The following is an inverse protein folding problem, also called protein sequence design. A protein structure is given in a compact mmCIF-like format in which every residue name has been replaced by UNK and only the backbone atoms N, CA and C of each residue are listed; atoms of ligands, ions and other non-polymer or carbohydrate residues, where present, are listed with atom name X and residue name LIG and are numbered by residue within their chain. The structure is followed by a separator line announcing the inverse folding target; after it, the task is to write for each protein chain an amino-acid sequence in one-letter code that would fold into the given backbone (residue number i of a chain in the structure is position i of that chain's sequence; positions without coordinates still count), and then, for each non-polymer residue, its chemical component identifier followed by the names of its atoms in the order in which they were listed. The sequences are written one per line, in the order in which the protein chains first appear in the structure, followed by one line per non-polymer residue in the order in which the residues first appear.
data_IF_404381426156
#
_entry.id   IF_404381426156
#
_cell.length_a   1.000
_cell.length_b   1.000
_cell.length_c   1.000
_cell.angle_alpha   90.00
_cell.angle_beta   90.00
_cell.angle_gamma   90.00
#
_symmetry.space_group_name_H-M   'P 1'
#
loop_
_entity.id
_entity.type
_entity.pdbx_description
1 polymer ?
#
# COMPACT_ATOMS: atom_id res chain seq x y z
N UNK A 1 -32.44 -39.63 -53.23
CA UNK A 1 -31.97 -38.45 -54.07
C UNK A 1 -32.78 -37.74 -54.96
N UNK A 2 -32.38 -36.13 -55.15
CA UNK A 2 -30.74 -36.12 -55.38
C UNK A 2 -30.81 -34.90 -54.48
N UNK A 3 -29.50 -34.97 -54.14
CA UNK A 3 -27.72 -34.26 -54.50
C UNK A 3 -27.61 -33.33 -55.58
N UNK A 4 -27.18 -31.84 -54.71
CA UNK A 4 -26.18 -31.48 -55.42
C UNK A 4 -26.03 -30.41 -54.14
N UNK A 5 -24.92 -29.94 -53.32
CA UNK A 5 -22.87 -29.98 -53.63
C UNK A 5 -23.05 -28.52 -54.72
N UNK A 6 -21.27 -28.39 -54.47
CA UNK A 6 -21.33 -26.69 -54.45
C UNK A 6 -21.12 -25.56 -54.01
N UNK A 7 -20.89 -24.73 -53.72
CA UNK A 7 -18.57 -24.81 -53.76
C UNK A 7 -18.64 -23.97 -52.30
N UNK A 8 -17.27 -24.40 -52.22
CA UNK A 8 -16.10 -23.40 -51.69
C UNK A 8 -15.80 -22.38 -52.11
N UNK A 9 -15.13 -21.11 -51.30
CA UNK A 9 -14.01 -20.98 -51.10
C UNK A 9 -13.40 -19.31 -50.35
N UNK A 10 -12.45 -19.31 -49.79
CA UNK A 10 -11.24 -18.21 -49.35
C UNK A 10 -11.98 -17.35 -48.25
N UNK A 11 -11.52 -16.82 -47.21
CA UNK A 11 -10.02 -16.32 -47.24
C UNK A 11 -9.49 -16.51 -45.65
N UNK A 12 -8.27 -17.27 -45.86
CA UNK A 12 -7.07 -16.83 -44.38
C UNK A 12 -6.88 -15.44 -44.58
N UNK A 13 -6.67 -14.95 -43.32
CA UNK A 13 -5.72 -13.72 -42.53
C UNK A 13 -6.15 -13.31 -41.25
N UNK A 14 -5.47 -14.37 -40.62
CA UNK A 14 -5.52 -14.46 -39.33
C UNK A 14 -4.05 -15.27 -38.31
N UNK A 15 -2.98 -15.35 -39.16
CA UNK A 15 -1.93 -15.70 -38.20
C UNK A 15 -0.73 -14.90 -38.99
N UNK A 16 -0.73 -13.75 -38.92
CA UNK A 16 -0.02 -12.67 -38.88
C UNK A 16 0.30 -11.62 -37.97
N UNK A 17 -0.05 -11.55 -36.82
CA UNK A 17 0.15 -10.87 -35.73
C UNK A 17 0.86 -11.06 -34.63
N UNK A 18 0.98 -12.43 -34.13
CA UNK A 18 1.62 -13.03 -33.24
C UNK A 18 3.21 -13.29 -33.10
N UNK A 19 3.82 -12.90 -33.98
CA UNK A 19 5.27 -13.14 -33.98
C UNK A 19 5.94 -11.45 -34.01
N UNK A 20 5.63 -10.65 -33.74
CA UNK A 20 5.90 -9.12 -33.86
C UNK A 20 6.14 -8.64 -32.35
N UNK A 21 5.26 -9.52 -31.46
CA UNK A 21 5.60 -9.04 -29.92
C UNK A 21 6.53 -9.82 -29.04
N UNK A 22 7.12 -11.08 -30.13
CA UNK A 22 8.00 -11.66 -29.12
C UNK A 22 9.36 -11.29 -29.50
N UNK A 23 9.78 -10.34 -29.97
CA UNK A 23 11.04 -9.88 -30.43
C UNK A 23 11.49 -8.26 -29.62
N UNK A 24 10.50 -7.76 -29.44
CA UNK A 24 10.76 -6.33 -28.42
C UNK A 24 11.13 -6.59 -26.80
N UNK A 25 10.23 -7.99 -26.57
CA UNK A 25 10.38 -8.43 -24.91
C UNK A 25 11.57 -8.68 -24.58
N UNK A 26 12.51 -9.17 -25.54
CA UNK A 26 13.62 -9.86 -25.05
C UNK A 26 15.03 -9.40 -25.57
N UNK A 27 14.76 -7.74 -25.30
CA UNK A 27 15.42 -6.69 -25.35
C UNK A 27 15.26 -5.68 -24.16
N UNK A 28 15.10 -5.70 -23.25
CA UNK A 28 14.96 -5.18 -21.92
C UNK A 28 14.16 -5.87 -20.97
N UNK A 29 14.68 -7.29 -21.03
CA UNK A 29 15.15 -7.96 -19.67
C UNK A 29 16.71 -8.16 -19.72
N UNK A 30 17.29 -7.62 -20.84
CA UNK A 30 18.96 -7.94 -21.01
C UNK A 30 19.60 -6.59 -20.05
N UNK A 31 19.04 -5.48 -19.95
CA UNK A 31 19.54 -4.11 -19.64
C UNK A 31 19.51 -3.94 -18.11
N UNK A 32 18.75 -4.77 -17.05
CA UNK A 32 18.22 -4.56 -16.15
C UNK A 32 18.96 -5.42 -15.20
N UNK A 33 20.08 -6.45 -15.84
CA UNK A 33 20.10 -7.73 -14.91
C UNK A 33 22.26 -6.82 -14.68
N UNK A 34 22.75 -5.85 -15.49
CA UNK A 34 23.96 -5.95 -15.47
C UNK A 34 24.98 -4.29 -14.83
N UNK A 35 24.14 -4.46 -13.43
CA UNK A 35 24.72 -2.94 -13.06
C UNK A 35 25.03 -3.25 -11.37
N UNK A 36 24.92 -4.50 -11.38
CA UNK A 36 25.75 -5.26 -9.75
C UNK A 36 26.82 -6.32 -9.96
N UNK A 37 27.66 -5.62 -10.16
CA UNK A 37 28.64 -5.92 -10.30
C UNK A 37 29.87 -5.51 -9.14
N UNK A 38 30.01 -6.12 -7.78
CA UNK A 38 31.15 -5.45 -7.35
C UNK A 38 32.31 -4.96 -7.27
N UNK A 39 32.00 -3.79 -6.14
CA UNK A 39 33.13 -2.44 -6.35
C UNK A 39 33.13 -3.04 -4.75
N UNK A 40 34.01 -3.77 -4.52
CA UNK A 40 34.92 -3.59 -3.09
C UNK A 40 35.14 -2.61 -2.97
N UNK A 41 34.54 -1.51 -2.14
CA UNK A 41 35.63 -0.32 -2.00
C UNK A 41 34.98 0.14 -0.66
N UNK A 42 35.97 -0.26 0.36
CA UNK A 42 36.14 0.74 1.42
C UNK A 42 35.19 0.62 2.57
N UNK A 43 35.66 0.49 3.67
CA UNK A 43 34.50 0.64 5.13
C UNK A 43 35.69 2.11 5.68
N UNK A 44 35.21 3.10 5.35
CA UNK A 44 35.61 4.17 6.39
C UNK A 44 34.58 5.52 6.14
N UNK A 45 33.44 5.63 7.36
CA UNK A 45 32.39 6.25 7.67
C UNK A 45 31.16 5.19 8.10
N UNK A 46 31.50 5.66 9.53
CA UNK A 46 30.22 5.07 9.96
C UNK A 46 29.04 5.62 10.09
N UNK A 47 28.63 6.26 9.02
CA UNK A 47 26.67 7.37 8.66
C UNK A 47 25.94 6.08 9.26
N UNK A 48 25.85 6.73 10.76
CA UNK A 48 24.99 5.99 11.56
C UNK A 48 23.56 6.58 11.29
N UNK A 49 23.13 6.35 10.09
CA UNK A 49 21.65 6.68 9.65
C UNK A 49 20.42 6.06 10.22
N UNK A 50 19.70 6.56 11.35
CA UNK A 50 18.64 6.10 12.02
C UNK A 50 18.09 5.54 11.21
N UNK A 51 17.59 4.28 11.38
CA UNK A 51 16.15 3.57 10.73
C UNK A 51 15.58 3.65 11.35
N UNK A 52 14.17 4.59 10.78
CA UNK A 52 12.78 4.70 11.65
C UNK A 52 12.38 4.08 11.53
N UNK A 53 11.19 3.75 12.01
CA UNK A 53 10.11 2.33 11.70
C UNK A 53 9.14 2.55 10.89
N UNK A 54 8.87 3.69 10.09
CA UNK A 54 7.88 3.74 9.29
C UNK A 54 8.34 5.25 7.91
N UNK A 55 8.46 4.62 6.75
CA UNK A 55 8.85 5.69 5.82
C UNK A 55 7.48 5.93 4.72
N UNK A 56 7.11 6.84 4.68
CA UNK A 56 5.71 7.26 4.10
C UNK A 56 6.54 8.26 2.90
N UNK A 57 5.88 7.65 1.83
CA UNK A 57 5.98 8.65 0.18
C UNK A 57 5.06 9.76 0.21
N UNK A 58 6.00 10.93 -0.19
CA UNK A 58 5.46 12.08 0.02
C UNK A 58 4.04 12.14 -0.68
N UNK A 59 3.97 11.55 -1.62
CA UNK A 59 2.19 11.71 -2.47
C UNK A 59 1.37 10.95 -1.63
N UNK A 60 1.68 10.03 -0.33
CA UNK A 60 0.35 9.70 0.14
C UNK A 60 0.65 10.08 1.16
N UNK A 61 1.60 11.12 1.86
CA UNK A 61 0.90 12.14 2.79
C UNK A 61 0.47 13.06 2.49
N UNK A 62 0.64 13.63 1.33
CA UNK A 62 -0.08 14.84 0.76
C UNK A 62 -2.05 14.56 0.53
N UNK A 63 -1.71 13.40 -0.15
CA UNK A 63 -2.93 12.90 -0.71
C UNK A 63 -4.09 12.43 0.67
N UNK A 64 -2.95 11.86 1.62
CA UNK A 64 -4.31 11.11 2.75
C UNK A 64 -4.54 12.44 3.53
N UNK A 65 -3.69 13.40 3.77
CA UNK A 65 -4.54 14.87 4.10
C UNK A 65 -5.26 15.64 3.18
N UNK A 66 -5.05 15.54 2.35
CA UNK A 66 -6.39 15.76 1.47
C UNK A 66 -7.76 15.38 1.70
N UNK A 67 -7.54 13.75 1.84
CA UNK A 67 -8.74 13.24 1.61
C UNK A 67 -9.19 13.32 3.05
N UNK A 68 -8.58 13.30 4.23
CA UNK A 68 -9.56 13.63 5.08
C UNK A 68 -9.32 14.94 5.34
N UNK A 69 -9.29 16.10 4.96
CA UNK A 69 -9.67 17.36 4.51
C UNK A 69 -11.07 17.95 3.94
N UNK A 70 -10.92 17.06 2.97
CA UNK A 70 -12.61 17.06 2.23
C UNK A 70 -13.39 16.00 2.39
N UNK A 71 -13.37 15.46 3.46
CA UNK A 71 -13.99 14.31 4.54
C UNK A 71 -15.08 15.19 5.74
N UNK A 72 -14.12 16.20 6.03
CA UNK A 72 -14.40 16.73 7.28
C UNK A 72 -15.89 17.87 6.93
N UNK A 73 -16.93 17.17 8.46
CA UNK A 73 -17.30 16.76 9.11
C UNK A 73 -16.43 15.56 9.93
N UNK A 74 -16.72 14.78 8.33
CA UNK A 74 -16.98 13.08 8.95
C UNK A 74 -15.25 12.31 9.11
N UNK A 75 -15.24 11.28 9.56
CA UNK A 75 -14.08 10.63 9.56
C UNK A 75 -13.59 9.83 7.89
N UNK A 76 -12.50 10.06 7.61
CA UNK A 76 -12.22 9.39 6.60
C UNK A 76 -11.35 8.28 6.76
N UNK A 77 -11.10 7.22 5.86
CA UNK A 77 -10.06 5.86 6.01
C UNK A 77 -10.00 5.48 5.24
N UNK A 78 -8.84 4.87 4.95
CA UNK A 78 -8.19 4.42 3.50
C UNK A 78 -7.30 3.07 4.17
N UNK A 79 -6.54 2.12 3.22
CA UNK A 79 -5.31 1.17 3.22
C UNK A 79 -4.20 1.33 2.68
N UNK A 80 -3.31 1.43 4.05
CA UNK A 80 -2.21 1.58 3.48
C UNK A 80 -1.40 0.58 2.59
N UNK A 81 -0.91 0.88 1.90
CA UNK A 81 0.32 -0.16 1.14
C UNK A 81 1.72 -0.07 1.07
N UNK A 82 2.29 -1.20 0.96
CA UNK A 82 3.63 -1.31 1.12
C UNK A 82 4.26 -2.56 1.40
N UNK A 83 5.33 -2.15 1.98
CA UNK A 83 6.66 -3.42 2.55
C UNK A 83 7.22 -3.25 3.66
N UNK A 84 7.34 -4.38 4.60
CA UNK A 84 8.25 -4.50 5.73
C UNK A 84 9.88 -4.97 5.38
N UNK A 85 10.58 -4.37 5.50
CA UNK A 85 12.12 -4.56 5.53
C UNK A 85 12.46 -5.13 6.84
N UNK A 86 13.65 -5.40 6.64
CA UNK A 86 14.61 -5.58 7.84
C UNK A 86 16.20 -4.81 7.53
N UNK A 87 16.76 -4.17 8.07
CA UNK A 87 18.00 -3.76 7.80
C UNK A 87 18.80 -3.12 9.27
N UNK A 88 20.10 -3.81 9.26
CA UNK A 88 20.94 -3.93 10.23
C UNK A 88 19.59 -4.30 11.69
N UNK A 89 19.08 -5.19 11.36
CA UNK A 89 18.29 -6.23 12.43
C UNK A 89 17.34 -5.56 12.87
N UNK A 90 16.64 -4.21 12.31
CA UNK A 90 15.69 -3.34 12.61
C UNK A 90 15.17 -3.08 11.42
N UNK A 91 13.40 -3.65 11.91
CA UNK A 91 11.95 -4.12 11.01
C UNK A 91 11.73 -2.28 11.31
N UNK A 92 11.35 -2.25 9.91
CA UNK A 92 10.39 -1.04 9.35
C UNK A 92 10.17 -1.49 8.18
N UNK A 93 8.86 -0.22 8.20
CA UNK A 93 7.82 -0.22 7.03
C UNK A 93 7.63 0.99 5.89
N UNK A 94 7.70 0.49 4.66
CA UNK A 94 7.88 1.57 3.51
C UNK A 94 6.17 1.45 2.79
N UNK A 95 5.78 2.58 2.98
CA UNK A 95 4.04 3.18 2.55
C UNK A 95 4.87 3.88 1.41
N UNK A 96 3.97 3.19 0.13
CA UNK A 96 4.47 3.36 -1.24
C UNK A 96 2.85 3.40 -2.02
N UNK A 97 1.83 3.31 -1.66
CA UNK A 97 0.47 3.83 -1.38
C UNK A 97 -0.19 3.69 -0.75
N UNK A 98 -1.67 4.11 -1.15
CA UNK A 98 -3.27 4.12 -0.19
C UNK A 98 -3.75 3.66 -0.95
N UNK A 99 -4.91 3.22 -1.11
CA UNK A 99 -6.80 2.84 -1.57
C UNK A 99 -7.62 3.54 -0.48
N UNK A 100 -8.79 3.78 -0.71
CA UNK A 100 -9.99 3.23 -0.06
C UNK A 100 -11.34 2.97 -0.84
N UNK A 101 -12.43 2.29 -0.20
CA UNK A 101 -13.44 2.27 -0.34
C UNK A 101 -14.78 2.71 0.53
N UNK A 102 -16.15 1.89 -0.09
CA UNK A 102 -17.05 2.62 0.86
C UNK A 102 -17.17 2.57 2.35
N UNK A 103 -17.13 3.10 3.40
CA UNK A 103 -16.93 3.24 4.27
C UNK A 103 -18.46 3.81 4.80
N UNK A 104 -18.86 3.36 5.97
CA UNK A 104 -19.98 4.11 7.00
C UNK A 104 -18.99 4.82 7.65
N UNK A 105 -19.52 6.23 7.82
CA UNK A 105 -18.83 7.37 8.00
C UNK A 105 -19.87 8.33 9.31
N UNK A 106 -19.53 8.66 10.18
CA UNK A 106 -19.79 10.01 10.75
C UNK A 106 -18.99 10.63 11.45
N UNK A 107 -19.22 11.49 12.26
CA UNK A 107 -18.08 12.93 12.89
C UNK A 107 -17.17 12.24 14.06
N UNK A 108 -17.66 10.37 14.45
CA UNK A 108 -16.77 9.56 15.33
C UNK A 108 -16.81 8.26 15.60
N UNK A 109 -16.86 8.17 14.01
CA UNK A 109 -17.03 6.39 13.58
C UNK A 109 -16.70 6.63 12.23
N UNK A 110 -15.67 5.55 11.55
CA UNK A 110 -15.59 5.42 9.90
C UNK A 110 -15.19 3.20 10.14
N UNK A 111 -16.10 3.03 9.25
CA UNK A 111 -15.52 1.47 9.07
C UNK A 111 -16.03 0.97 7.54
N UNK A 112 -15.06 0.10 7.12
CA UNK A 112 -15.39 -0.40 5.74
C UNK A 112 -16.56 -1.34 5.54
N UNK A 113 -17.68 -0.55 4.63
CA UNK A 113 -18.68 -1.39 4.32
C UNK A 113 -18.10 -2.88 3.35
N UNK A 114 -19.17 -4.45 3.67
CA UNK A 114 -18.53 -5.16 2.81
C UNK A 114 -17.90 -4.92 1.39
N UNK A 115 -18.88 -3.99 0.60
CA UNK A 115 -18.49 -3.53 -0.22
C UNK A 115 -17.39 -2.72 -0.81
N UNK A 116 -17.11 -2.47 0.36
CA UNK A 116 -15.76 -0.84 0.45
C UNK A 116 -14.69 -2.16 0.66
N UNK A 117 -14.66 -3.16 1.19
CA UNK A 117 -13.73 -4.24 1.36
C UNK A 117 -13.15 -5.11 0.32
N UNK A 118 -14.64 -4.98 -0.62
CA UNK A 118 -14.29 -5.45 -2.15
C UNK A 118 -13.75 -4.77 -3.03
N UNK A 119 -14.23 -3.36 -3.06
CA UNK A 119 -13.36 -2.44 -3.81
C UNK A 119 -12.24 -2.18 -3.18
N UNK A 120 -12.04 -1.67 -2.28
CA UNK A 120 -10.27 -1.61 -2.11
C UNK A 120 -9.67 -2.66 -3.30
N UNK A 121 -10.36 -4.37 -2.65
CA UNK A 121 -9.18 -5.66 -2.91
C UNK A 121 -8.95 -5.49 -4.41
N UNK A 122 -10.21 -5.09 -5.03
CA UNK A 122 -10.61 -4.64 -7.04
C UNK A 122 -9.46 -3.89 -7.14
N UNK A 123 -9.41 -2.75 -6.93
CA UNK A 123 -8.60 -1.44 -7.12
C UNK A 123 -7.06 -2.07 -6.67
N UNK A 124 -6.74 -2.79 -5.52
CA UNK A 124 -5.41 -3.43 -5.73
C UNK A 124 -4.76 -3.96 -5.98
N UNK A 125 -5.48 -5.44 -6.81
CA UNK A 125 -5.58 -6.37 -7.50
C UNK A 125 -5.59 -5.55 -9.22
N UNK A 126 -6.34 -4.87 -9.15
CA UNK A 126 -6.52 -3.95 -10.81
C UNK A 126 -4.67 -3.30 -11.11
N UNK A 127 -4.61 -2.56 -9.73
CA UNK A 127 -3.44 -1.62 -10.02
C UNK A 127 -1.87 -2.50 -9.99
N UNK A 128 -1.89 -4.17 -9.21
CA UNK A 128 -0.69 -4.43 -9.08
C UNK A 128 -0.89 -6.18 -9.64
N UNK A 129 -1.53 -6.57 -9.37
CA UNK A 129 -1.93 -7.87 -10.40
C UNK A 129 -1.72 -8.87 -8.94
N UNK A 130 -1.25 -10.04 -9.07
CA UNK A 130 -1.26 -10.92 -8.58
C UNK A 130 0.75 -11.38 -8.76
N UNK A 131 1.47 -10.52 -8.75
CA UNK A 131 3.12 -10.55 -8.42
C UNK A 131 3.22 -10.99 -7.11
N UNK A 132 4.53 -11.59 -7.12
CA UNK A 132 5.15 -11.53 -5.65
C UNK A 132 5.64 -10.10 -5.19
N UNK A 133 6.21 -9.74 -5.81
CA UNK A 133 6.94 -8.21 -5.67
C UNK A 133 5.56 -6.43 -5.29
N UNK A 134 3.95 -7.39 -5.44
CA UNK A 134 3.63 -6.55 -5.28
C UNK A 134 3.88 -5.83 -3.57
N UNK A 135 2.94 -3.92 -3.44
CA UNK A 135 2.62 -3.68 -2.38
C UNK A 135 1.63 -4.94 -1.64
N UNK A 136 1.99 -4.83 -0.74
CA UNK A 136 0.74 -5.44 0.54
C UNK A 136 -0.17 -4.45 1.14
N UNK A 137 -1.05 -4.92 1.97
CA UNK A 137 -1.65 -4.50 3.16
C UNK A 137 -0.68 -4.21 4.30
N UNK A 138 0.04 -3.08 4.99
CA UNK A 138 0.89 -2.78 5.41
C UNK A 138 0.38 -1.82 6.73
N UNK A 139 -1.04 -1.14 6.99
CA UNK A 139 -1.92 -0.57 7.71
C UNK A 139 -2.78 -0.38 7.41
N UNK A 140 -3.46 1.03 7.59
CA UNK A 140 -4.79 1.78 7.78
C UNK A 140 -4.44 3.37 8.08
N UNK A 141 -5.25 4.06 7.64
CA UNK A 141 -5.12 5.33 8.17
C UNK A 141 -6.52 5.76 8.76
N UNK A 142 -6.84 6.48 9.38
CA UNK A 142 -8.23 7.62 9.46
C UNK A 142 -7.90 8.85 10.02
N UNK A 143 -9.22 9.38 9.95
CA UNK A 143 -9.11 11.18 10.38
C UNK A 143 -9.83 11.30 11.63
N UNK A 144 -9.11 12.02 12.81
CA UNK A 144 -10.61 12.77 13.39
C UNK A 144 -10.52 13.96 13.91
N UNK A 145 -11.35 14.54 12.69
CA UNK A 145 -11.88 15.88 12.56
C UNK A 145 -12.29 16.52 13.78
N UNK A 146 -11.85 16.60 14.99
CA UNK A 146 -12.14 17.52 16.12
C UNK A 146 -11.01 18.70 16.35
N UNK A 147 -10.33 18.58 16.13
CA UNK A 147 -9.41 20.03 15.93
C UNK A 147 -8.94 19.91 17.73
N UNK A 148 -8.28 18.83 17.88
CA UNK A 148 -7.68 18.56 19.01
C UNK A 148 -6.19 17.80 18.90
N UNK A 149 -5.37 17.24 19.21
CA UNK A 149 -4.66 15.94 19.85
C UNK A 149 -5.45 14.88 19.87
N UNK A 150 -5.35 14.08 18.77
CA UNK A 150 -5.81 13.22 18.30
C UNK A 150 -5.62 12.13 18.79
N UNK A 151 -6.44 11.20 20.14
CA UNK A 151 -6.06 9.80 20.57
C UNK A 151 -7.09 8.89 20.19
N UNK A 152 -6.60 7.25 20.14
CA UNK A 152 -7.24 6.32 20.28
C UNK A 152 -8.69 6.09 20.81
N UNK A 153 -9.99 5.47 20.15
CA UNK A 153 -11.09 5.71 21.11
C UNK A 153 -10.96 4.20 21.37
N UNK A 154 -11.75 3.85 21.83
CA UNK A 154 -12.08 2.01 22.37
C UNK A 154 -12.42 1.34 21.22
N UNK A 155 -13.23 1.75 20.18
CA UNK A 155 -13.85 1.37 18.97
C UNK A 155 -12.49 1.41 18.15
N UNK A 156 -11.33 2.17 18.05
CA UNK A 156 -9.97 2.61 16.98
C UNK A 156 -9.12 0.87 17.53
N UNK A 157 -8.90 0.81 18.95
CA UNK A 157 -8.08 -0.55 19.42
C UNK A 157 -8.95 -1.55 18.80
N UNK A 158 -10.06 -1.51 19.13
CA UNK A 158 -11.12 -2.93 18.27
C UNK A 158 -10.37 -2.68 17.21
N UNK A 159 -10.81 -1.69 16.18
CA UNK A 159 -10.81 -2.14 14.48
C UNK A 159 -9.41 -2.14 14.30
N UNK A 160 -8.29 -1.84 15.07
CA UNK A 160 -7.11 -1.75 14.56
C UNK A 160 -6.14 -3.28 14.87
N UNK A 161 -6.19 -3.85 16.18
CA UNK A 161 -5.48 -5.13 16.76
C UNK A 161 -6.58 -6.08 16.41
N UNK A 162 -7.48 -6.14 15.53
CA UNK A 162 -8.34 -7.52 14.62
C UNK A 162 -8.03 -7.41 13.27
N UNK A 163 -8.16 -8.43 12.57
CA UNK A 163 -7.62 -9.04 11.43
C UNK A 163 -8.82 -8.29 10.58
N UNK A 164 -7.99 -7.52 9.41
CA UNK A 164 -6.23 -7.69 9.07
C UNK A 164 -5.39 -6.93 9.51
N UNK A 165 -5.79 -6.31 10.06
CA UNK A 165 -5.25 -5.10 10.22
C UNK A 165 -3.87 -5.07 11.70
N UNK A 166 -4.10 -6.39 12.41
CA UNK A 166 -3.83 -6.65 13.59
C UNK A 166 -1.90 -7.51 13.25
N UNK A 167 -1.57 -7.33 11.98
CA UNK A 167 -0.38 -8.38 11.86
C UNK A 167 1.17 -7.27 12.45
N UNK A 168 1.66 -7.82 13.24
CA UNK A 168 2.85 -6.74 13.39
C UNK A 168 3.59 -6.46 12.85
N UNK A 169 3.67 -5.17 12.82
CA UNK A 169 4.30 -4.23 11.77
C UNK A 169 3.63 -3.38 11.06
N UNK A 170 2.67 -3.86 11.14
CA UNK A 170 1.26 -3.12 10.45
C UNK A 170 1.16 -1.69 10.88
N UNK A 171 1.03 -0.60 9.97
CA UNK A 171 1.13 1.16 10.57
C UNK A 171 -0.63 1.55 10.49
N UNK A 172 -0.54 2.16 11.58
CA UNK A 172 -1.74 3.17 11.88
C UNK A 172 -1.44 4.32 11.64
N UNK A 173 -1.91 5.17 10.84
CA UNK A 173 -1.82 6.35 10.89
C UNK A 173 -3.16 7.22 11.19
N UNK A 174 -3.01 8.21 11.88
CA UNK A 174 -3.96 9.30 12.75
C UNK A 174 -3.67 10.68 12.00
N UNK A 175 -4.94 11.01 11.65
CA UNK A 175 -4.86 12.48 11.12
C UNK A 175 -6.26 13.09 12.08
N UNK A 176 -5.49 14.42 11.70
CA UNK A 176 -6.54 15.41 12.37
C UNK A 176 -6.55 16.69 11.12
N UNK A 177 -7.51 16.59 10.42
CA UNK A 177 -6.92 17.52 9.37
C UNK A 177 -7.06 19.10 9.85
N UNK A 178 -8.03 19.55 11.20
CA UNK A 178 -8.17 20.72 11.61
C UNK A 178 -6.90 21.57 12.37
N UNK A 179 -6.19 20.12 13.22
CA UNK A 179 -5.43 20.48 13.69
C UNK A 179 -3.86 20.12 13.31
N UNK A 180 -3.59 19.45 12.37
CA UNK A 180 -2.64 19.21 11.18
C UNK A 180 -1.79 18.32 11.68
N UNK A 181 -2.34 17.25 12.75
CA UNK A 181 -1.97 16.25 13.25
C UNK A 181 -1.46 15.39 12.21
N UNK A 182 -0.41 14.64 12.27
CA UNK A 182 -0.09 13.27 11.29
C UNK A 182 0.85 12.09 12.64
N UNK A 183 -0.10 11.39 13.20
CA UNK A 183 0.69 10.63 14.01
C UNK A 183 1.11 8.98 13.43
N UNK A 184 1.85 8.24 13.53
CA UNK A 184 2.01 7.09 12.77
C UNK A 184 2.31 6.34 14.27
N UNK A 185 1.47 5.27 14.16
CA UNK A 185 1.85 3.97 15.20
C UNK A 185 1.85 2.33 14.44
N UNK A 186 2.22 1.70 15.20
CA UNK A 186 3.19 0.10 14.87
C UNK A 186 2.26 -1.06 15.81
N UNK A 187 1.73 -1.69 15.36
CA UNK A 187 1.32 -2.94 15.98
C UNK A 187 2.88 -3.44 16.65
N UNK A 188 2.58 -3.32 17.70
CA UNK A 188 3.42 -4.67 18.83
C UNK A 188 2.84 -5.61 19.26
N UNK A 189 3.65 -6.52 19.81
CA UNK A 189 3.26 -7.65 20.34
C UNK A 189 4.39 -7.64 22.12
N UNK A 190 3.78 -8.30 23.04
CA UNK A 190 4.47 -8.10 23.91
C UNK A 190 4.94 -9.65 24.55
N UNK A 191 5.67 -9.90 25.45
CA UNK A 191 6.11 -11.24 25.93
C UNK A 191 5.25 -11.91 26.20
N UNK A 192 3.65 -11.56 26.18
CA UNK A 192 2.86 -12.78 26.30
C UNK A 192 1.98 -12.72 25.53
N UNK A 193 2.71 -12.31 23.89
CA UNK A 193 1.56 -11.77 23.06
C UNK A 193 0.48 -11.68 22.80
N UNK A 194 0.17 -10.25 23.68
CA UNK A 194 -0.69 -9.61 23.76
C UNK A 194 -0.26 -8.39 22.55
N UNK A 195 -1.12 -7.96 22.27
CA UNK A 195 -0.91 -7.31 20.44
C UNK A 195 -1.66 -5.37 21.33
N UNK A 196 -0.49 -4.21 21.44
CA UNK A 196 -0.74 -3.32 21.40
C UNK A 196 -0.10 -2.30 20.30
N UNK A 197 -1.09 -0.71 20.15
CA UNK A 197 -0.08 0.09 19.10
C UNK A 197 0.70 0.97 20.46
N UNK A 198 1.98 1.04 19.15
CA UNK A 198 3.37 2.03 19.75
C UNK A 198 3.57 3.12 19.53
N UNK A 199 3.26 4.08 19.70
CA UNK A 199 3.53 5.66 18.75
C UNK A 199 4.90 5.44 18.12
N UNK A 200 5.13 5.63 17.24
CA UNK A 200 6.40 5.96 16.92
C UNK A 200 7.08 7.24 15.53
N UNK A 201 7.83 7.19 15.64
CA UNK A 201 8.39 8.57 14.13
C UNK A 201 8.19 8.26 13.25
N UNK A 202 8.04 9.20 11.97
CA UNK A 202 7.97 8.52 10.50
C UNK A 202 8.97 9.75 9.76
N UNK A 203 9.26 9.32 8.92
CA UNK A 203 9.72 10.04 7.64
C UNK A 203 9.49 10.17 6.54
N UNK A 204 9.45 10.80 5.81
CA UNK A 204 8.43 11.15 4.41
C UNK A 204 9.65 11.15 3.48
N UNK A 205 9.34 10.15 2.31
CA UNK A 205 10.63 10.23 1.22
C UNK A 205 9.83 10.48 -0.24
N UNK A 206 10.84 10.84 -0.99
CA UNK A 206 10.36 10.89 -2.63
C UNK A 206 11.29 10.04 -3.24
N UNK A 207 10.58 9.36 -4.14
CA UNK A 207 10.91 9.08 -5.34
C UNK A 207 12.09 10.22 -6.31
N UNK A 208 13.33 9.85 -6.67
CA UNK A 208 13.95 10.63 -7.70
C UNK A 208 13.98 9.93 -8.86
#
# INVERSE_FOLDING_TARGET
MPSNNTNDTKTSKQQSLTETVSEEKKTLEGELEHEFSSEKEKEEGTDNKEVYHVYILQRVVQETKRICKLADPKEALGILLGYKYTYKGKRYVKVVDWVTGHAYQSHAYAEFTPKGVQQYTSIIQEKYGDCETRPRIVGIFHSHPFGTNPSFSSTDYGTFLNFPYDAEYNVFVLIDPRAKYYKSYIVVKDDEGRKGLQEVDWVEYTVK
#
